data_IF_640467244740
#
_entry.id   IF_640467244740
#
_cell.length_a   1.000
_cell.length_b   1.000
_cell.length_c   1.000
_cell.angle_alpha   90.00
_cell.angle_beta   90.00
_cell.angle_gamma   90.00
#
_symmetry.space_group_name_H-M   'P 1'
#
loop_
_entity.id
_entity.type
_entity.pdbx_description
1 polymer ?
#
# COMPACT_ATOMS: atom_id res chain seq x y z
N UNK A 1 -17.60 -9.02 -1.57
CA UNK A 1 -16.61 -8.68 -0.80
C UNK A 1 -16.62 -9.34 0.67
N UNK A 2 -15.48 -9.71 0.91
CA UNK A 2 -15.24 -10.62 2.24
C UNK A 2 -15.26 -9.81 3.51
N UNK A 3 -15.53 -10.18 4.47
CA UNK A 3 -15.35 -9.59 5.61
C UNK A 3 -13.96 -9.00 6.11
N UNK A 4 -13.57 -10.21 5.80
CA UNK A 4 -11.87 -10.08 6.10
C UNK A 4 -11.13 -9.13 5.18
N UNK A 5 -11.43 -8.68 4.04
CA UNK A 5 -11.36 -7.30 3.37
C UNK A 5 -11.42 -6.03 3.87
N UNK A 6 -12.58 -5.96 4.46
CA UNK A 6 -12.81 -5.05 5.53
C UNK A 6 -12.15 -4.33 6.87
N UNK A 7 -11.83 -5.57 7.33
CA UNK A 7 -10.86 -5.88 8.47
C UNK A 7 -9.57 -5.51 7.68
N UNK A 8 -9.01 -6.10 6.97
CA UNK A 8 -7.55 -5.51 6.70
C UNK A 8 -7.63 -4.33 5.97
N UNK A 9 -8.98 -3.18 5.59
CA UNK A 9 -8.76 -1.92 5.08
C UNK A 9 -8.66 -1.49 6.53
N UNK A 10 -9.02 -1.49 7.36
CA UNK A 10 -9.19 -0.89 9.31
C UNK A 10 -7.97 -0.98 9.44
N UNK A 11 -7.58 -1.92 8.98
CA UNK A 11 -6.29 -2.42 9.99
C UNK A 11 -4.99 -1.14 9.13
N UNK A 12 -4.86 -1.25 7.73
CA UNK A 12 -4.14 -0.65 7.10
C UNK A 12 -4.29 0.93 7.32
N UNK A 13 -5.69 1.37 7.70
CA UNK A 13 -5.64 3.12 8.31
C UNK A 13 -4.98 2.69 9.65
N UNK A 14 -5.55 2.03 10.24
CA UNK A 14 -4.12 2.39 11.47
C UNK A 14 -2.80 2.33 11.64
N UNK A 15 -2.29 1.61 10.43
CA UNK A 15 -1.00 1.18 10.22
C UNK A 15 -0.50 2.65 9.57
N UNK A 16 -1.27 2.93 8.61
CA UNK A 16 -0.73 4.43 7.90
C UNK A 16 -0.84 5.22 8.88
N UNK A 17 -1.51 5.54 9.67
CA UNK A 17 -1.02 6.47 11.09
C UNK A 17 -0.27 6.45 11.33
N UNK A 18 0.21 5.11 12.01
CA UNK A 18 1.19 4.82 12.13
C UNK A 18 2.61 5.13 11.63
N UNK A 19 2.58 5.15 10.58
CA UNK A 19 3.58 5.31 9.90
C UNK A 19 4.02 6.65 9.31
N UNK A 20 2.64 7.38 9.46
CA UNK A 20 2.89 8.87 8.74
C UNK A 20 2.47 8.65 7.27
N UNK A 21 1.83 8.13 6.60
CA UNK A 21 1.46 7.96 5.09
C UNK A 21 0.62 9.36 5.65
N UNK A 22 0.99 10.06 4.29
CA UNK A 22 0.10 11.29 4.12
C UNK A 22 -1.45 11.09 3.62
N UNK A 23 -1.66 10.44 2.55
CA UNK A 23 -3.07 10.26 1.95
C UNK A 23 -2.94 8.55 1.74
N UNK A 24 -4.25 7.68 1.71
CA UNK A 24 -4.26 6.45 0.93
C UNK A 24 -5.38 6.22 0.23
N UNK A 25 -5.18 5.77 -1.04
CA UNK A 25 -6.41 5.62 -2.16
C UNK A 25 -7.04 4.34 -2.00
N UNK A 26 -8.03 4.35 -1.90
CA UNK A 26 -8.97 3.25 -2.06
C UNK A 26 -9.38 3.31 -3.16
N UNK A 27 -9.60 1.50 -4.29
CA UNK A 27 -9.91 1.85 -5.59
C UNK A 27 -10.61 0.70 -5.61
N UNK A 28 -11.60 0.56 -6.71
CA UNK A 28 -12.05 -0.64 -7.66
C UNK A 28 -12.77 -1.56 -6.17
N UNK A 29 -12.91 -2.65 -5.77
CA UNK A 29 -13.94 -3.32 -5.26
C UNK A 29 -13.24 -2.52 -3.20
N UNK A 30 -12.40 -1.99 -3.55
CA UNK A 30 -11.72 -1.77 -1.81
C UNK A 30 -13.02 -1.06 -0.99
N UNK A 31 -13.20 -1.42 -0.08
CA UNK A 31 -13.83 -0.93 1.14
C UNK A 31 -13.46 0.25 1.58
N UNK A 32 -14.24 1.11 1.45
CA UNK A 32 -13.80 2.47 2.11
C UNK A 32 -15.11 3.27 3.35
N UNK A 33 -14.25 4.50 3.99
CA UNK A 33 -15.17 4.63 5.23
C UNK A 33 -16.69 5.30 5.01
N UNK A 34 -17.89 5.50 5.21
CA UNK A 34 -18.26 5.21 6.41
C UNK A 34 -18.66 3.46 7.01
N UNK A 35 -18.04 3.06 7.37
CA UNK A 35 -18.84 1.25 7.80
C UNK A 35 -18.13 0.88 9.14
N UNK A 36 -18.82 0.43 9.70
CA UNK A 36 -19.04 0.09 11.16
C UNK A 36 -17.59 -1.10 11.51
N UNK A 37 -17.43 -2.02 10.19
CA UNK A 37 -16.34 -3.11 10.31
C UNK A 37 -15.29 -2.81 9.87
N UNK A 38 -15.16 -1.55 9.39
CA UNK A 38 -13.93 -1.07 8.84
C UNK A 38 -13.93 -0.07 10.23
N UNK A 39 -14.29 0.66 10.87
CA UNK A 39 -14.22 1.40 11.96
C UNK A 39 -13.54 0.73 13.06
N UNK A 40 -13.87 -0.63 13.54
CA UNK A 40 -13.77 -1.56 14.67
C UNK A 40 -11.66 -2.16 14.27
N UNK A 41 -11.41 -2.01 13.35
CA UNK A 41 -10.17 -1.93 13.25
C UNK A 41 -9.42 -1.06 12.97
N UNK A 42 -9.89 -0.22 12.01
CA UNK A 42 -9.03 1.61 11.79
C UNK A 42 -9.18 2.04 13.45
N UNK A 43 -9.80 1.69 14.40
CA UNK A 43 -9.94 2.54 15.41
C UNK A 43 -9.50 4.02 15.88
N UNK A 44 -10.46 4.57 14.27
CA UNK A 44 -10.25 6.31 14.56
C UNK A 44 -9.50 7.09 13.21
N UNK A 45 -8.70 6.02 12.68
CA UNK A 45 -7.42 6.14 11.99
C UNK A 45 -7.87 6.94 10.70
N UNK A 46 -9.22 6.37 10.25
CA UNK A 46 -9.76 6.97 9.41
C UNK A 46 -10.36 8.12 9.15
N UNK A 47 -10.45 8.62 10.37
CA UNK A 47 -10.68 10.30 10.52
C UNK A 47 -9.19 11.09 10.42
N UNK A 48 -8.19 10.77 11.00
CA UNK A 48 -6.69 11.21 10.84
C UNK A 48 -6.14 10.88 9.50
N UNK A 49 -5.72 10.24 8.94
CA UNK A 49 -5.65 9.44 8.31
C UNK A 49 -6.36 10.41 6.58
N UNK A 50 -5.79 11.32 5.78
CA UNK A 50 -6.86 11.59 4.54
C UNK A 50 -6.46 10.18 3.61
N UNK A 51 -8.05 10.45 2.80
CA UNK A 51 -8.64 9.13 1.84
C UNK A 51 -8.84 9.48 0.77
N UNK A 52 -9.41 9.00 -0.51
CA UNK A 52 -10.24 9.21 -1.38
C UNK A 52 -10.33 7.95 -1.87
N UNK A 53 -11.30 7.68 -2.52
CA UNK A 53 -12.41 6.70 -3.17
C UNK A 53 -12.09 6.53 -4.72
N UNK A 54 -11.68 5.62 -5.68
CA UNK A 54 -11.57 6.12 -7.50
C UNK A 54 -12.12 4.63 -7.71
N UNK A 55 -12.78 4.32 -8.28
CA UNK A 55 -13.83 3.25 -9.08
C UNK A 55 -12.41 2.87 -9.53
N UNK A 56 -11.82 3.52 -10.67
CA UNK A 56 -10.47 3.39 -11.93
C UNK A 56 -9.40 3.57 -11.01
N UNK A 57 -8.80 2.10 -11.17
CA UNK A 57 -7.53 2.09 -10.31
C UNK A 57 -6.33 2.49 -11.50
N UNK A 58 -6.39 2.10 -12.51
CA UNK A 58 -5.51 2.71 -13.31
C UNK A 58 -5.60 4.39 -13.78
N UNK A 59 -6.62 4.93 -13.47
CA UNK A 59 -6.64 6.62 -14.11
C UNK A 59 -5.88 7.04 -12.59
N UNK A 60 -6.19 6.49 -11.27
CA UNK A 60 -5.82 7.38 -10.05
C UNK A 60 -4.62 6.84 -10.03
N UNK A 61 -3.61 5.72 -10.74
CA UNK A 61 -2.12 5.39 -10.43
C UNK A 61 -1.60 6.54 -11.56
N UNK A 62 -2.03 6.83 -12.97
CA UNK A 62 -1.78 7.67 -14.28
C UNK A 62 -1.63 9.05 -13.41
N UNK A 63 -2.77 9.17 -12.41
CA UNK A 63 -2.66 10.58 -11.98
C UNK A 63 -1.95 11.11 -10.75
N UNK A 64 -1.17 10.47 -10.22
CA UNK A 64 -0.41 9.93 -8.91
C UNK A 64 0.62 10.04 -9.42
N UNK A 65 1.22 9.61 -10.97
CA UNK A 65 3.04 9.12 -11.67
C UNK A 65 2.55 10.64 -11.86
N UNK A 66 1.85 11.17 -12.39
CA UNK A 66 1.68 12.76 -13.37
C UNK A 66 2.20 13.78 -12.30
N UNK A 67 1.65 13.80 -10.70
CA UNK A 67 2.11 14.83 -9.57
C UNK A 67 3.11 14.43 -9.50
N UNK A 68 4.01 13.16 -10.10
CA UNK A 68 5.35 13.62 -9.64
C UNK A 68 5.91 12.27 -8.77
N UNK A 69 5.38 11.73 -7.98
CA UNK A 69 5.08 10.67 -7.25
C UNK A 69 5.87 9.60 -7.95
N UNK A 70 6.50 8.41 -7.35
CA UNK A 70 7.41 7.25 -7.94
C UNK A 70 6.20 6.19 -7.36
N UNK A 71 5.38 5.53 -8.27
CA UNK A 71 4.67 3.89 -8.04
C UNK A 71 5.52 2.96 -7.82
N UNK A 72 5.45 2.20 -6.66
CA UNK A 72 6.09 1.54 -6.09
C UNK A 72 4.92 -0.27 -6.03
N UNK A 73 5.12 -1.08 -6.56
CA UNK A 73 4.32 -2.09 -5.92
C UNK A 73 5.36 -3.09 -5.75
N UNK A 74 4.39 -3.52 -4.50
CA UNK A 74 4.48 -4.88 -3.62
C UNK A 74 3.84 -6.21 -3.46
N UNK A 75 4.72 -6.77 -4.57
CA UNK A 75 3.86 -7.95 -5.14
C UNK A 75 5.65 -8.81 -5.05
N UNK A 76 5.26 -10.11 -5.03
CA UNK A 76 6.41 -11.25 -5.03
C UNK A 76 6.09 -11.97 -6.61
N UNK A 77 6.82 -11.00 -7.68
CA UNK A 77 7.00 -11.64 -9.02
C UNK A 77 8.60 -11.76 -9.46
N UNK A 78 8.62 -11.99 -10.37
CA UNK A 78 10.59 -12.54 -11.03
C UNK A 78 11.27 -11.52 -11.58
N UNK A 79 10.26 -10.10 -11.02
CA UNK A 79 11.07 -9.27 -11.15
C UNK A 79 11.13 -8.28 -10.15
N UNK A 80 10.53 -8.56 -9.04
CA UNK A 80 10.77 -7.62 -7.69
C UNK A 80 12.07 -7.95 -7.06
N UNK A 81 12.12 -6.80 -6.53
CA UNK A 81 13.48 -6.57 -5.99
C UNK A 81 13.55 -6.56 -4.46
N UNK A 82 14.04 -7.30 -3.69
CA UNK A 82 14.02 -7.21 -1.84
C UNK A 82 13.68 -5.50 -1.36
N UNK A 83 13.07 -5.47 -0.91
CA UNK A 83 12.57 -3.87 0.44
C UNK A 83 14.36 -3.10 0.52
N UNK A 84 14.48 -4.16 1.70
CA UNK A 84 15.76 -3.73 2.22
C UNK A 84 17.07 -3.55 1.41
N UNK A 85 17.13 -3.76 0.22
CA UNK A 85 18.09 -3.64 -0.81
C UNK A 85 17.76 -2.66 -1.91
N UNK A 86 16.94 -2.18 -2.38
CA UNK A 86 15.99 -1.38 -3.52
C UNK A 86 16.63 -0.32 -3.33
N UNK A 87 16.88 0.34 -4.65
CA UNK A 87 16.80 1.80 -4.36
C UNK A 87 14.92 2.21 -4.65
N UNK A 88 14.47 3.44 -4.31
CA UNK A 88 13.50 4.25 -4.80
C UNK A 88 13.67 5.74 -4.49
N UNK A 89 12.82 6.37 -5.14
CA UNK A 89 12.85 7.97 -5.03
C UNK A 89 11.61 8.25 -4.33
N UNK A 90 11.66 9.05 -3.46
CA UNK A 90 10.86 9.80 -2.97
C UNK A 90 10.41 11.34 -3.82
N UNK A 91 8.97 11.62 -3.63
CA UNK A 91 7.97 11.07 -2.99
C UNK A 91 7.41 9.96 -3.89
N UNK A 92 6.94 8.87 -3.17
CA UNK A 92 7.03 7.43 -3.65
C UNK A 92 4.95 7.60 -2.98
N UNK A 93 4.20 6.39 -4.11
CA UNK A 93 2.94 5.87 -3.66
C UNK A 93 3.30 4.45 -3.64
N UNK A 94 3.23 3.73 -2.73
CA UNK A 94 3.46 2.02 -2.66
C UNK A 94 1.97 1.73 -3.10
N UNK A 95 1.79 0.22 -3.44
CA UNK A 95 0.84 -0.27 -4.15
C UNK A 95 0.64 -1.76 -3.56
N UNK A 96 -0.95 -2.16 -3.13
CA UNK A 96 -0.46 -3.38 -1.96
C UNK A 96 -2.15 -3.64 -3.01
N UNK A 97 -2.23 -4.90 -3.14
CA UNK A 97 -2.72 -5.65 -4.17
C UNK A 97 -4.12 -6.49 -3.50
N UNK A 98 -5.14 -7.19 -3.80
CA UNK A 98 -5.44 -8.47 -3.31
C UNK A 98 -4.80 -9.18 -2.50
N UNK A 99 -5.29 -10.28 -1.75
CA UNK A 99 -4.63 -11.35 -1.19
C UNK A 99 -5.41 -12.55 -2.33
N UNK A 100 -5.86 -12.63 -3.29
CA UNK A 100 -6.63 -13.19 -4.19
C UNK A 100 -5.62 -13.40 -5.27
N UNK A 101 -6.37 -12.40 -5.84
CA UNK A 101 -5.82 -11.80 -7.26
C UNK A 101 -4.78 -11.05 -7.72
N UNK A 102 -4.16 -10.28 -6.59
CA UNK A 102 -2.86 -9.15 -6.63
C UNK A 102 -3.29 -8.15 -7.46
N UNK A 103 -2.89 -7.84 -8.29
CA UNK A 103 -2.84 -6.14 -9.04
C UNK A 103 -2.72 -6.72 -10.84
N UNK A 104 -3.75 -6.11 -11.37
CA UNK A 104 -3.67 -6.59 -12.56
C UNK A 104 -2.37 -5.89 -13.16
N UNK A 105 -1.94 -7.16 -14.51
CA UNK A 105 -0.61 -6.15 -15.71
C UNK A 105 -0.21 -4.68 -15.90
N UNK A 106 -1.42 -4.48 -16.23
CA UNK A 106 -1.82 -3.07 -16.49
C UNK A 106 -1.31 -2.08 -15.51
N UNK A 107 -1.69 -2.45 -14.21
CA UNK A 107 -1.00 -1.26 -13.52
C UNK A 107 0.53 -1.47 -12.76
N UNK A 108 0.76 -3.46 -12.85
CA UNK A 108 2.55 -3.41 -12.34
C UNK A 108 3.55 -3.14 -13.81
N UNK A 109 2.49 -2.86 -14.88
CA UNK A 109 3.43 -1.88 -15.89
C UNK A 109 3.87 -0.11 -15.92
N UNK A 110 2.58 0.04 -15.08
CA UNK A 110 2.87 1.33 -14.83
C UNK A 110 3.70 1.35 -13.50
N UNK A 111 3.91 0.84 -12.77
CA UNK A 111 4.69 0.92 -11.24
C UNK A 111 6.18 1.26 -12.05
N UNK A 112 6.68 2.27 -11.46
CA UNK A 112 8.29 2.53 -11.67
C UNK A 112 9.15 1.79 -10.84
N UNK A 113 9.02 0.57 -9.72
CA UNK A 113 9.55 -0.10 -8.73
C UNK A 113 8.32 -1.19 -8.67
N UNK A 114 9.04 -2.40 -8.56
CA UNK A 114 8.58 -4.11 -8.08
C UNK A 114 9.47 -4.56 -7.01
N UNK A 115 8.90 -4.33 -5.95
CA UNK A 115 10.02 -4.97 -4.68
C UNK A 115 9.27 -5.90 -3.62
N UNK A 116 9.58 -6.15 -2.96
CA UNK A 116 8.57 -7.78 -2.22
C UNK A 116 9.52 -7.97 -0.78
N UNK A 117 8.77 -8.30 -0.25
CA UNK A 117 9.20 -8.94 1.53
C UNK A 117 9.60 -9.93 1.25
N UNK A 118 10.97 -10.44 2.08
CA UNK A 118 11.76 -11.75 1.54
C UNK A 118 10.98 -12.52 2.27
N UNK A 119 10.75 -13.74 1.48
CA UNK A 119 9.74 -14.53 3.16
C UNK A 119 10.80 -16.12 2.91
N UNK A 120 11.25 -16.38 4.42
CA UNK A 120 12.26 -17.67 4.35
C UNK A 120 11.22 -19.18 4.86
N UNK A 121 10.41 -18.76 4.87
CA UNK A 121 9.42 -19.45 5.57
C UNK A 121 8.70 -20.78 4.78
N UNK A 122 8.08 -21.76 4.72
CA UNK A 122 7.00 -22.14 3.64
C UNK A 122 5.98 -21.36 2.82
N UNK A 123 5.36 -20.48 3.65
CA UNK A 123 4.34 -19.29 3.14
C UNK A 123 4.97 -18.46 1.85
N UNK A 124 4.56 -18.58 0.97
CA UNK A 124 4.98 -17.24 -0.05
C UNK A 124 4.06 -15.85 0.21
N UNK A 125 3.17 -15.60 0.84
CA UNK A 125 2.74 -14.16 1.05
C UNK A 125 2.24 -13.78 2.74
N UNK A 126 1.84 -13.12 2.74
CA UNK A 126 1.99 -12.20 4.35
C UNK A 126 0.38 -11.45 3.88
N UNK A 127 -0.24 -11.31 4.79
CA UNK A 127 -1.76 -10.65 4.58
C UNK A 127 -1.28 -9.32 4.93
N UNK A 128 -2.38 -9.19 3.67
CA UNK A 128 -2.22 -7.40 3.07
C UNK A 128 -1.56 -6.43 4.22
N UNK A 129 -2.54 -6.67 5.09
CA UNK A 129 -2.77 -5.30 6.22
C UNK A 129 -1.33 -5.76 6.79
N UNK A 130 -0.21 -6.61 7.21
CA UNK A 130 1.00 -7.07 7.64
C UNK A 130 1.65 -6.74 6.85
N UNK A 131 1.72 -7.02 5.89
CA UNK A 131 2.77 -6.41 4.33
C UNK A 131 2.97 -4.93 4.81
N UNK A 132 1.28 -3.82 4.24
CA UNK A 132 1.49 -2.66 4.53
C UNK A 132 2.16 -2.21 5.38
N UNK A 133 1.99 -2.81 6.77
CA UNK A 133 2.43 -1.46 8.08
C UNK A 133 4.52 -2.20 7.82
N UNK A 134 4.55 -3.41 7.44
CA UNK A 134 6.29 -3.44 7.43
C UNK A 134 6.99 -2.55 6.16
N UNK A 135 5.92 -2.54 4.74
CA UNK A 135 6.85 -1.72 3.87
C UNK A 135 6.47 -0.37 4.27
N UNK A 136 5.54 0.24 4.89
CA UNK A 136 4.69 1.62 5.43
C UNK A 136 5.96 2.19 6.08
N UNK A 137 6.37 1.40 7.76
CA UNK A 137 7.01 1.61 8.05
C UNK A 137 9.22 1.57 7.67
N UNK A 138 9.20 0.66 6.73
CA UNK A 138 10.48 0.88 6.05
C UNK A 138 10.64 2.03 4.98
N UNK A 139 9.32 2.44 3.99
CA UNK A 139 9.87 3.77 3.35
C UNK A 139 9.57 4.91 4.54
N UNK A 140 9.21 4.95 5.22
CA UNK A 140 8.81 5.84 6.89
C UNK A 140 10.26 5.94 7.41
N UNK A 141 10.87 5.30 7.51
CA UNK A 141 12.88 5.23 8.11
C UNK A 141 13.40 5.49 6.95
N UNK A 142 13.02 4.85 5.70
CA UNK A 142 14.32 5.72 4.51
C UNK A 142 14.24 6.91 4.52
N UNK A 143 12.63 7.62 4.28
CA UNK A 143 12.50 9.37 4.18
C UNK A 143 12.75 9.67 5.33
N UNK A 144 12.87 9.64 6.39
CA UNK A 144 13.67 10.17 7.65
C UNK A 144 15.09 9.72 7.56
N UNK A 145 15.86 9.35 6.59
CA UNK A 145 17.10 9.46 6.50
C UNK A 145 17.52 10.29 5.83
N UNK A 146 16.68 10.08 4.26
CA UNK A 146 17.33 11.14 3.59
C UNK A 146 16.83 12.91 3.82
N UNK A 147 15.55 13.09 4.22
CA UNK A 147 15.79 14.69 4.55
C UNK A 147 16.34 14.92 6.00
N UNK A 148 17.19 13.93 6.97
CA UNK A 148 18.04 14.19 8.09
C UNK A 148 19.21 15.00 7.87
N UNK A 149 19.56 14.73 6.33
CA UNK A 149 21.13 15.35 5.53
C UNK A 149 20.81 16.47 4.84
#
# INVERSE_FOLDING_TARGET
MCIRDRHNVGSIFRSADGFGASKIYLTGYTAYPPRDDLHKTALGAEESVPWEYHEDTIKIAKRIKSSGQNLVLVEQTHSSSNIYTSDYNFPLCFIVGNEVSGVSEELARLADTHIELPMRGVKQSLNVSVATGIVGYEFSRRFNIENKR
#
